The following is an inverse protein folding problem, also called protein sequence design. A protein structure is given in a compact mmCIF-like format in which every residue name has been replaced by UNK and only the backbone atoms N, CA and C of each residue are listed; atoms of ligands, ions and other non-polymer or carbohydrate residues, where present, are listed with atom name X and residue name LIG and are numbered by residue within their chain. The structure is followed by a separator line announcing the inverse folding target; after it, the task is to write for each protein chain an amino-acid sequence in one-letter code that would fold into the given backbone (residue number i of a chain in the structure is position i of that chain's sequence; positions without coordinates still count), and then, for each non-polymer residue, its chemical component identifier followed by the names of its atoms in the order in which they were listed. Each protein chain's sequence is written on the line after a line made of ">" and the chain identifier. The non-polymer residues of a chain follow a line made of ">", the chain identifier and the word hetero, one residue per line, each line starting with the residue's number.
data_IF_076770092618
#
_entry.id   IF_076770092618
#
_cell.length_a   1.000
_cell.length_b   1.000
_cell.length_c   1.000
_cell.angle_alpha   90.00
_cell.angle_beta   90.00
_cell.angle_gamma   90.00
#
_symmetry.space_group_name_H-M   'P 1'
#
loop_
_entity.id
_entity.type
_entity.pdbx_description
1 polymer ?
#
# COMPACT_ATOMS: atom_id res chain seq x y z
N UNK A 1 -32.97 -10.77 -39.06
CA UNK A 1 -32.05 -9.44 -38.61
C UNK A 1 -32.04 -9.42 -37.27
N UNK A 2 -30.73 -9.47 -36.88
CA UNK A 2 -30.82 -9.08 -35.38
C UNK A 2 -29.42 -8.15 -35.82
N UNK A 3 -29.83 -7.04 -35.85
CA UNK A 3 -28.27 -5.96 -35.78
C UNK A 3 -27.30 -6.12 -34.39
N UNK A 4 -26.01 -6.65 -34.16
CA UNK A 4 -25.31 -6.82 -33.72
C UNK A 4 -24.44 -5.39 -33.32
N UNK A 5 -24.73 -4.81 -31.80
CA UNK A 5 -24.16 -3.57 -31.68
C UNK A 5 -22.87 -3.72 -31.38
N UNK A 6 -21.79 -3.84 -31.58
CA UNK A 6 -20.23 -4.09 -31.75
C UNK A 6 -19.94 -2.72 -30.60
N UNK A 7 -19.33 -3.07 -29.49
CA UNK A 7 -18.90 -2.22 -28.54
C UNK A 7 -17.40 -1.71 -28.84
N UNK A 8 -17.05 -0.72 -29.54
CA UNK A 8 -15.88 -0.74 -29.78
C UNK A 8 -15.48 0.36 -28.73
N UNK A 9 -14.66 -0.78 -27.69
CA UNK A 9 -13.29 0.03 -26.76
C UNK A 9 -12.17 0.40 -27.35
N UNK A 10 -12.88 2.13 -27.21
CA UNK A 10 -11.66 2.78 -27.63
C UNK A 10 -10.87 2.81 -26.64
N UNK A 11 -9.35 1.62 -26.67
CA UNK A 11 -8.34 2.61 -26.11
C UNK A 11 -7.71 3.41 -26.62
N UNK A 12 -7.42 4.50 -25.66
CA UNK A 12 -6.89 5.62 -26.04
C UNK A 12 -5.39 5.11 -25.81
N UNK A 13 -4.70 5.04 -26.30
CA UNK A 13 -3.04 5.08 -26.66
C UNK A 13 -2.65 5.76 -26.83
N UNK A 14 -2.70 6.97 -25.40
CA UNK A 14 -1.45 7.95 -25.31
C UNK A 14 -0.20 7.69 -24.78
N UNK A 15 0.40 8.19 -26.10
CA UNK A 15 1.91 7.61 -26.04
C UNK A 15 2.73 7.30 -24.72
N UNK A 16 3.37 6.03 -24.65
CA UNK A 16 3.69 5.17 -23.71
C UNK A 16 5.37 6.01 -22.86
N UNK A 17 5.85 6.90 -23.57
CA UNK A 17 7.26 7.55 -23.17
C UNK A 17 6.62 8.80 -22.14
N UNK A 18 5.28 8.96 -22.21
CA UNK A 18 5.15 10.64 -21.04
C UNK A 18 4.21 9.60 -19.76
N UNK A 19 4.11 8.57 -19.74
CA UNK A 19 3.10 7.70 -18.53
C UNK A 19 4.59 7.07 -17.34
N UNK A 20 5.14 6.55 -18.30
CA UNK A 20 6.70 6.13 -17.60
C UNK A 20 7.11 6.90 -16.43
N UNK A 21 7.12 8.29 -17.08
CA UNK A 21 7.88 9.60 -16.08
C UNK A 21 6.69 9.99 -15.04
N UNK A 22 5.33 9.71 -15.17
CA UNK A 22 4.16 9.85 -14.61
C UNK A 22 4.07 8.53 -13.22
N UNK A 23 3.77 7.76 -13.32
CA UNK A 23 3.72 6.85 -12.84
C UNK A 23 4.89 6.62 -11.39
N UNK A 24 6.07 6.88 -12.19
CA UNK A 24 7.41 7.63 -10.93
C UNK A 24 6.85 8.16 -9.88
N UNK A 25 6.59 9.36 -10.90
CA UNK A 25 6.21 11.15 -9.79
C UNK A 25 4.96 10.68 -8.76
N UNK A 26 3.67 9.85 -9.35
CA UNK A 26 2.79 9.93 -8.48
C UNK A 26 3.31 8.90 -7.35
N UNK A 27 3.97 7.75 -7.26
CA UNK A 27 4.36 6.62 -5.74
C UNK A 27 6.14 6.72 -6.26
N UNK A 28 6.62 7.71 -5.81
CA UNK A 28 7.95 7.18 -5.78
C UNK A 28 8.39 7.18 -4.78
N UNK A 29 7.91 6.61 -3.38
CA UNK A 29 8.40 5.41 -2.43
C UNK A 29 8.29 4.13 -3.19
N UNK A 30 7.53 3.32 -4.22
CA UNK A 30 7.24 2.37 -4.56
C UNK A 30 8.42 2.08 -5.79
N UNK A 31 8.82 3.43 -6.01
CA UNK A 31 10.10 2.97 -7.42
C UNK A 31 11.11 3.50 -7.01
N UNK A 32 11.50 3.06 -5.08
CA UNK A 32 12.39 3.53 -4.44
C UNK A 32 14.28 3.04 -5.23
N UNK A 33 13.63 1.38 -5.40
CA UNK A 33 14.65 0.48 -5.36
C UNK A 33 14.45 0.33 -7.20
N UNK A 34 13.88 1.62 -7.69
CA UNK A 34 13.83 0.89 -9.25
C UNK A 34 12.66 0.07 -9.64
N UNK A 35 12.51 -0.42 -10.68
CA UNK A 35 11.42 -1.08 -11.68
C UNK A 35 10.84 -0.30 -12.50
N UNK A 36 10.65 -1.04 -13.66
CA UNK A 36 9.63 -0.67 -14.67
C UNK A 36 8.84 -1.48 -15.31
N UNK A 37 7.29 -1.78 -14.68
CA UNK A 37 6.80 -2.77 -14.32
C UNK A 37 4.97 -2.80 -15.56
N UNK A 38 5.43 -1.24 -16.00
CA UNK A 38 3.98 -0.96 -17.16
C UNK A 38 2.68 -0.83 -15.77
N UNK A 39 3.10 -0.11 -14.69
CA UNK A 39 1.77 0.22 -13.83
C UNK A 39 0.92 0.81 -14.38
N UNK A 40 0.97 1.54 -15.82
CA UNK A 40 0.52 2.60 -15.93
C UNK A 40 -1.22 2.19 -16.19
N UNK A 41 -1.60 0.83 -17.40
CA UNK A 41 -2.52 0.73 -17.01
C UNK A 41 -3.39 0.41 -15.82
N UNK A 42 -3.27 0.14 -14.68
CA UNK A 42 -3.24 -0.19 -14.00
C UNK A 42 -3.56 1.17 -12.39
N UNK A 43 -3.19 2.10 -12.29
CA UNK A 43 -3.17 3.18 -11.64
C UNK A 43 -4.70 3.93 -11.73
N UNK A 44 -4.99 4.17 -10.96
CA UNK A 44 -6.66 4.78 -10.95
C UNK A 44 -6.07 6.18 -10.67
N UNK A 45 -6.49 7.36 -11.07
CA UNK A 45 -6.11 8.52 -11.09
C UNK A 45 -7.35 9.56 -10.65
N UNK A 46 -7.57 10.35 -9.56
CA UNK A 46 -8.47 11.06 -9.61
C UNK A 46 -9.03 12.26 -10.34
N UNK A 47 -9.74 12.00 -11.29
CA UNK A 47 -10.71 13.16 -11.78
C UNK A 47 -11.23 14.14 -10.40
N UNK A 48 -10.49 14.72 -10.16
CA UNK A 48 -10.45 15.81 -9.12
C UNK A 48 -11.79 16.12 -8.24
N UNK A 49 -12.75 15.64 -8.76
CA UNK A 49 -13.64 15.96 -7.70
C UNK A 49 -14.56 14.74 -7.39
N UNK A 50 -14.14 13.47 -7.77
CA UNK A 50 -14.71 12.23 -7.51
C UNK A 50 -14.09 11.55 -6.12
N UNK A 51 -13.16 11.85 -6.15
CA UNK A 51 -11.95 11.21 -5.18
C UNK A 51 -11.53 12.27 -4.21
N UNK A 52 -12.74 13.10 -3.28
CA UNK A 52 -12.39 14.20 -2.72
C UNK A 52 -13.59 13.96 -1.32
N UNK A 53 -13.43 14.19 -0.18
CA UNK A 53 -14.13 14.64 1.03
C UNK A 53 -13.74 16.23 1.45
N UNK A 54 -14.79 17.05 2.20
CA UNK A 54 -14.21 18.26 2.68
C UNK A 54 -15.16 18.34 3.78
N UNK A 55 -14.96 19.18 4.71
CA UNK A 55 -15.85 19.40 6.01
C UNK A 55 -15.36 20.83 6.42
N UNK A 56 -15.36 21.61 7.23
CA UNK A 56 -15.44 23.16 7.27
C UNK A 56 -13.50 23.41 7.88
N UNK A 57 -13.00 22.34 7.76
CA UNK A 57 -11.63 22.07 8.73
C UNK A 57 -10.61 21.45 7.72
N UNK A 58 -10.75 20.66 6.66
CA UNK A 58 -10.13 20.11 5.99
C UNK A 58 -11.07 19.62 4.73
N UNK A 59 -9.82 19.15 3.65
CA UNK A 59 -10.29 18.68 2.70
C UNK A 59 -9.07 17.34 1.91
N UNK A 60 -9.52 16.61 1.80
CA UNK A 60 -8.98 14.97 2.03
C UNK A 60 -9.38 15.13 0.37
N UNK A 61 -8.04 14.75 -0.58
CA UNK A 61 -8.12 14.20 -1.32
C UNK A 61 -7.36 13.25 -2.21
N UNK A 62 -7.85 11.77 -2.62
CA UNK A 62 -7.06 10.67 -3.47
C UNK A 62 -6.47 11.21 -4.78
N UNK A 63 -5.39 11.69 -5.39
CA UNK A 63 -4.44 11.93 -6.19
C UNK A 63 -4.27 10.63 -7.35
N UNK A 64 -3.98 9.62 -6.82
CA UNK A 64 -3.76 8.37 -7.06
C UNK A 64 -3.66 6.89 -6.51
N UNK A 65 -4.24 5.98 -6.78
CA UNK A 65 -4.10 5.03 -5.91
C UNK A 65 -4.01 3.44 -7.33
N UNK A 66 -3.21 2.39 -6.49
CA UNK A 66 -3.15 1.18 -7.51
C UNK A 66 -3.21 0.19 -5.84
N UNK A 67 -3.85 -0.95 -6.49
CA UNK A 67 -4.01 -2.02 -5.31
C UNK A 67 -3.98 -3.04 -6.46
N UNK A 68 -3.39 -4.46 -6.01
CA UNK A 68 -3.19 -5.39 -6.62
C UNK A 68 -4.44 -6.41 -5.12
N UNK A 69 -5.37 -6.89 -5.77
CA UNK A 69 -6.22 -7.35 -5.08
C UNK A 69 -5.83 -8.85 -4.88
N UNK A 70 -4.51 -9.58 -5.84
CA UNK A 70 -4.65 -10.80 -5.75
C UNK A 70 -2.98 -11.16 -4.65
N UNK A 71 -2.83 -10.17 -4.41
CA UNK A 71 -1.20 -10.22 -3.04
C UNK A 71 -1.85 -9.39 -2.46
N UNK A 72 -2.80 -8.48 -2.48
CA UNK A 72 -3.38 -7.94 -1.19
C UNK A 72 -2.95 -6.77 -0.73
N UNK A 73 -2.34 -6.02 -1.77
CA UNK A 73 -1.09 -4.91 -1.55
C UNK A 73 -1.62 -3.59 -2.44
N UNK A 74 -1.54 -2.43 -2.03
CA UNK A 74 -1.85 -1.44 -2.23
C UNK A 74 -1.06 -0.09 -2.20
N UNK A 75 -1.23 1.19 -2.85
CA UNK A 75 -0.26 1.94 -2.52
C UNK A 75 -1.36 3.45 -2.74
N UNK A 76 -1.11 4.40 -2.57
CA UNK A 76 -1.88 5.62 -1.91
C UNK A 76 -1.49 6.76 -2.39
N UNK A 77 -1.41 7.91 -3.44
CA UNK A 77 -1.50 9.31 -3.15
C UNK A 77 -2.25 10.02 -2.47
N UNK A 78 -2.04 10.93 -1.62
CA UNK A 78 -3.51 11.72 -1.17
C UNK A 78 -2.71 13.14 -0.72
N UNK A 79 -4.03 14.07 -1.05
CA UNK A 79 -3.74 15.38 -0.76
C UNK A 79 -4.61 15.84 0.85
N UNK A 80 -4.07 16.06 1.86
CA UNK A 80 -4.96 16.91 3.00
C UNK A 80 -4.49 18.70 2.77
N UNK A 81 -5.64 19.24 2.61
CA UNK A 81 -5.53 20.58 2.44
C UNK A 81 -5.82 21.23 4.13
N UNK A 82 -5.67 21.92 4.48
CA UNK A 82 -5.92 22.70 5.94
C UNK A 82 -6.61 24.26 5.73
N UNK A 83 -8.10 23.86 5.87
CA UNK A 83 -8.81 25.39 5.78
C UNK A 83 -8.71 26.26 6.87
N UNK A 84 -8.32 25.79 7.82
CA UNK A 84 -8.21 26.32 9.18
C UNK A 84 -7.08 27.85 8.69
N UNK A 85 -7.24 29.05 9.51
CA UNK A 85 -6.43 29.99 8.88
C UNK A 85 -6.11 30.27 10.67
N UNK A 86 -6.35 29.54 11.81
CA UNK A 86 -5.80 30.00 13.16
C UNK A 86 -4.38 29.81 13.61
N UNK A 87 -4.05 28.46 12.65
CA UNK A 87 -2.64 27.86 12.90
C UNK A 87 -2.50 26.50 13.50
N UNK A 88 -3.80 26.00 13.86
CA UNK A 88 -3.78 24.48 13.97
C UNK A 88 -3.56 23.72 13.27
N UNK A 89 -2.94 23.08 13.31
CA UNK A 89 -2.04 22.16 12.01
C UNK A 89 -2.67 20.41 12.60
N UNK A 90 -3.14 19.65 11.66
CA UNK A 90 -3.33 18.51 11.81
C UNK A 90 -2.50 17.85 12.44
N UNK A 91 -0.96 17.68 12.38
CA UNK A 91 -0.22 16.73 12.99
C UNK A 91 1.12 17.61 13.44
N UNK A 92 1.52 16.80 14.49
CA UNK A 92 2.77 17.94 15.62
C UNK A 92 4.11 17.16 14.20
N UNK A 93 5.25 18.14 14.19
CA UNK A 93 6.12 17.32 13.76
C UNK A 93 6.64 16.61 14.32
N UNK A 94 6.28 16.60 15.93
CA UNK A 94 7.66 15.01 16.58
C UNK A 94 6.96 14.02 16.27
N UNK A 95 5.60 14.12 16.27
CA UNK A 95 5.20 12.33 15.32
C UNK A 95 5.49 12.22 14.23
N UNK A 96 5.70 12.93 13.41
CA UNK A 96 6.51 12.66 12.00
C UNK A 96 8.32 13.06 12.12
N UNK A 97 8.76 12.48 12.96
CA UNK A 97 9.74 12.58 13.12
C UNK A 97 10.44 10.99 13.46
N UNK A 98 10.17 10.42 13.90
CA UNK A 98 9.97 8.76 13.98
C UNK A 98 10.34 8.52 12.53
N UNK A 99 11.72 8.44 12.20
CA UNK A 99 12.18 7.97 10.78
C UNK A 99 12.05 6.37 10.18
N UNK A 100 11.44 5.95 10.01
CA UNK A 100 10.92 4.45 9.89
C UNK A 100 11.99 3.97 8.80
N UNK A 101 12.78 2.76 10.28
CA UNK A 101 14.04 2.10 9.49
C UNK A 101 15.31 3.42 9.00
N UNK A 102 15.78 4.46 10.04
CA UNK A 102 16.92 5.05 9.58
C UNK A 102 17.24 4.83 7.75
N UNK A 103 16.35 5.01 6.83
CA UNK A 103 17.13 5.40 5.22
C UNK A 103 17.42 6.78 5.50
N UNK A 104 18.28 7.22 5.20
CA UNK A 104 19.03 8.65 5.25
C UNK A 104 18.85 9.36 3.83
N UNK A 105 18.63 8.71 3.44
CA UNK A 105 17.60 9.44 1.79
C UNK A 105 17.28 9.91 1.45
N UNK A 106 15.67 8.98 2.58
CA UNK A 106 14.50 9.87 2.25
C UNK A 106 14.22 10.92 2.85
N UNK A 107 13.39 11.99 1.90
CA UNK A 107 12.83 13.01 2.44
C UNK A 107 11.29 12.59 3.24
N UNK A 108 11.10 11.63 3.43
CA UNK A 108 9.86 11.12 3.54
C UNK A 108 9.86 11.23 5.20
N UNK A 109 9.10 11.22 6.21
CA UNK A 109 8.27 10.86 7.14
C UNK A 109 6.93 10.11 7.22
N UNK A 110 7.07 9.27 8.29
CA UNK A 110 6.69 8.46 8.57
C UNK A 110 5.21 8.86 9.32
N UNK A 111 3.62 9.03 9.03
CA UNK A 111 2.79 8.94 10.03
C UNK A 111 2.10 7.61 10.38
N UNK A 112 2.41 6.76 11.47
CA UNK A 112 1.37 5.73 12.10
C UNK A 112 -0.06 6.37 12.60
N UNK A 113 -0.82 5.46 11.61
CA UNK A 113 -2.08 5.52 12.24
C UNK A 113 -2.39 5.35 13.74
N UNK A 114 -1.65 4.12 14.02
CA UNK A 114 -1.72 3.90 16.01
C UNK A 114 -1.06 5.12 16.88
N UNK A 115 -0.36 6.09 16.50
CA UNK A 115 0.20 7.29 17.71
C UNK A 115 -0.44 8.52 17.20
N UNK A 116 -1.31 8.49 17.04
CA UNK A 116 -2.04 9.84 16.66
C UNK A 116 -2.41 9.97 18.18
N UNK A 117 -2.00 11.33 18.15
CA UNK A 117 -2.40 11.90 19.45
C UNK A 117 -3.89 12.33 19.31
N UNK A 118 -4.47 13.28 20.73
CA UNK A 118 -5.82 13.96 20.80
C UNK A 118 -5.66 15.31 19.78
N UNK A 119 -6.09 15.42 18.84
CA UNK A 119 -5.94 16.26 18.28
C UNK A 119 -5.57 16.17 16.49
N UNK A 120 -4.76 15.25 16.35
CA UNK A 120 -4.29 14.99 15.16
C UNK A 120 -5.12 13.63 14.32
N UNK A 121 -4.82 14.28 12.66
CA UNK A 121 -5.41 13.43 12.15
C UNK A 121 -4.79 11.78 11.91
N UNK A 122 -5.54 10.69 11.51
CA UNK A 122 -4.53 9.63 11.18
C UNK A 122 -5.55 9.28 10.14
N UNK A 123 -4.71 7.92 9.11
CA UNK A 123 -5.40 7.63 7.75
C UNK A 123 -5.39 6.03 7.87
N UNK A 124 -6.48 5.41 7.68
CA UNK A 124 -6.85 4.20 7.51
C UNK A 124 -7.26 3.97 6.35
N UNK A 125 -7.10 3.03 5.08
CA UNK A 125 -8.15 1.92 4.63
C UNK A 125 -8.72 0.89 5.55
N UNK A 126 -10.46 0.94 4.71
CA UNK A 126 -11.16 0.50 5.30
C UNK A 126 -11.83 -0.15 3.93
N UNK A 127 -11.84 -1.87 4.55
CA UNK A 127 -13.27 -2.13 3.60
C UNK A 127 -14.86 -2.88 4.23
N UNK A 128 -15.10 -2.49 3.03
CA UNK A 128 -17.00 -3.12 3.54
C UNK A 128 -17.06 -2.05 4.62
N UNK A 129 -17.88 -2.28 6.07
CA UNK A 129 -18.55 -1.28 6.73
C UNK A 129 -17.89 -1.33 8.02
N UNK A 130 -16.38 -2.28 8.22
CA UNK A 130 -15.91 -2.05 9.02
C UNK A 130 -14.48 -3.16 9.36
N UNK A 131 -14.16 -3.56 8.43
CA UNK A 131 -13.05 -4.12 8.51
C UNK A 131 -11.79 -3.21 8.14
N UNK A 132 -10.47 -3.12 8.31
CA UNK A 132 -9.48 -2.14 8.23
C UNK A 132 -8.42 -3.25 7.30
N UNK A 133 -7.04 -2.52 6.82
CA UNK A 133 -6.42 -2.68 5.74
C UNK A 133 -5.19 -2.69 7.25
N UNK A 134 -4.42 -3.05 7.41
CA UNK A 134 -3.04 -2.92 7.57
C UNK A 134 -2.40 -1.53 6.94
N UNK A 135 -2.05 -0.11 7.54
CA UNK A 135 -1.23 0.95 6.15
C UNK A 135 -0.36 1.36 7.12
N UNK A 136 0.51 2.23 6.36
CA UNK A 136 1.26 3.16 6.55
C UNK A 136 1.31 4.29 6.02
N UNK A 137 1.35 5.49 5.98
CA UNK A 137 1.60 6.55 5.29
C UNK A 137 2.78 7.65 5.53
N UNK A 138 3.35 8.36 4.25
CA UNK A 138 4.79 8.81 4.36
C UNK A 138 3.96 10.37 4.21
N UNK A 139 4.76 10.80 4.97
CA UNK A 139 4.55 12.21 4.57
C UNK A 139 5.52 13.17 3.42
N UNK A 140 5.38 13.84 2.10
CA UNK A 140 6.05 14.42 1.48
C UNK A 140 6.46 15.55 2.02
N UNK A 141 7.72 15.52 2.70
CA UNK A 141 7.77 16.85 3.43
C UNK A 141 8.25 17.74 2.36
N UNK A 142 9.05 17.56 1.10
CA UNK A 142 9.79 18.45 0.39
C UNK A 142 8.04 19.06 -0.93
N UNK A 143 6.68 18.54 -0.58
CA UNK A 143 5.88 19.21 -1.15
C UNK A 143 4.80 19.54 -0.57
N UNK A 144 4.63 19.48 0.89
CA UNK A 144 3.87 19.59 1.68
C UNK A 144 4.20 20.95 2.58
N UNK A 145 3.16 22.10 2.59
CA UNK A 145 3.59 23.32 3.26
C UNK A 145 2.46 22.85 4.93
N UNK A 146 2.36 24.46 5.39
CA UNK A 146 1.93 24.67 6.71
C UNK A 146 0.49 24.10 6.44
N UNK A 147 0.04 24.54 5.13
CA UNK A 147 -1.70 24.58 4.74
C UNK A 147 -2.06 23.12 4.03
N UNK A 148 -0.94 22.32 3.03
CA UNK A 148 -0.84 21.58 2.48
C UNK A 148 -0.02 20.33 2.75
N UNK A 149 -0.75 19.10 2.50
CA UNK A 149 0.47 18.14 2.99
C UNK A 149 -0.07 17.12 1.87
N UNK A 150 1.00 16.58 1.66
CA UNK A 150 1.21 15.22 0.82
C UNK A 150 1.66 14.08 1.70
N UNK A 151 1.16 12.78 0.96
CA UNK A 151 1.45 11.34 1.45
C UNK A 151 1.88 10.60 0.52
N UNK A 152 2.47 9.60 0.57
CA UNK A 152 1.90 7.98 -0.61
C UNK A 152 1.99 7.45 1.42
N UNK A 153 1.33 6.37 0.26
CA UNK A 153 0.69 5.52 2.00
C UNK A 153 0.91 4.04 0.80
N UNK A 154 0.94 2.66 1.94
CA UNK A 154 1.01 1.40 1.39
C UNK A 154 -0.34 0.58 2.15
N UNK A 155 -0.59 0.14 2.04
CA UNK A 155 -1.23 -0.74 2.80
C UNK A 155 -1.60 -2.46 2.20
N UNK A 156 -2.08 -2.87 3.31
CA UNK A 156 -2.00 -4.70 3.29
C UNK A 156 -3.53 -5.35 3.53
N UNK A 157 -4.30 -6.06 3.01
CA UNK A 157 -5.53 -6.53 3.58
C UNK A 157 -5.51 -7.12 4.50
N UNK A 158 -6.49 -7.21 5.39
CA UNK A 158 -6.54 -8.33 6.31
C UNK A 158 -7.04 -9.80 5.73
N UNK A 159 -7.07 -10.79 6.64
CA UNK A 159 -7.57 -12.31 6.18
C UNK A 159 -9.38 -12.35 6.14
N UNK A 160 -10.07 -10.91 6.75
CA UNK A 160 -11.55 -10.85 6.57
C UNK A 160 -11.73 -9.81 4.98
N UNK A 161 -10.73 -9.97 4.71
CA UNK A 161 -11.27 -9.36 3.38
C UNK A 161 -12.14 -10.36 2.24
N UNK A 162 -12.61 -9.60 1.46
CA UNK A 162 -13.63 -10.87 0.35
C UNK A 162 -13.24 -10.29 -0.61
N UNK A 163 -13.05 -10.83 -2.04
CA UNK A 163 -12.72 -10.46 -3.11
C UNK A 163 -13.84 -9.13 -3.63
N UNK A 164 -13.58 -7.55 -4.36
CA UNK A 164 -14.84 -6.85 -4.72
C UNK A 164 -15.25 -6.53 -3.65
N UNK A 165 -14.75 -6.57 -2.21
CA UNK A 165 -15.37 -5.52 -1.70
C UNK A 165 -14.81 -3.85 -1.13
N UNK A 166 -15.40 -3.39 -1.41
CA UNK A 166 -15.17 -1.60 -2.02
C UNK A 166 -14.11 -1.34 -0.58
N UNK A 167 -13.57 -0.62 -1.47
CA UNK A 167 -12.34 0.39 -0.21
C UNK A 167 -12.43 1.54 -0.14
N UNK A 168 -12.15 2.19 0.97
CA UNK A 168 -12.34 3.16 1.84
C UNK A 168 -10.76 3.83 2.30
N UNK A 169 -10.59 5.27 1.74
CA UNK A 169 -9.68 5.59 2.98
C UNK A 169 -10.40 6.90 4.23
N UNK A 170 -10.44 6.72 5.05
CA UNK A 170 -10.59 7.29 6.19
C UNK A 170 -9.79 7.99 6.80
N UNK A 171 -10.08 9.72 7.54
CA UNK A 171 -9.41 10.49 8.24
C UNK A 171 -10.15 10.53 9.54
N UNK A 172 -9.24 10.00 10.35
CA UNK A 172 -10.20 9.78 11.77
C UNK A 172 -9.39 10.55 12.52
N UNK A 173 -10.05 11.16 13.89
CA UNK A 173 -9.48 11.81 14.78
C UNK A 173 -9.69 10.74 16.06
N UNK A 174 -8.62 10.19 16.64
CA UNK A 174 -8.44 9.78 17.79
C UNK A 174 -9.42 10.51 19.09
N UNK A 175 -9.64 9.24 19.66
CA UNK A 175 -10.39 9.57 20.93
C UNK A 175 -9.52 9.98 22.18
N UNK A 176 -9.63 10.38 23.30
CA UNK A 176 -8.84 10.57 24.31
C UNK A 176 -8.06 8.99 25.05
N UNK A 177 -8.57 8.19 24.24
CA UNK A 177 -8.34 6.49 24.90
C UNK A 177 -7.80 5.85 23.74
N UNK A 178 -6.83 6.07 22.61
CA UNK A 178 -6.53 5.53 21.74
C UNK A 178 -5.00 4.58 22.35
N UNK A 179 -5.50 3.74 22.89
CA UNK A 179 -4.71 2.40 22.68
C UNK A 179 -4.90 1.28 22.04
N UNK A 180 -5.09 1.11 20.77
CA UNK A 180 -5.73 -0.02 20.23
C UNK A 180 -4.79 -1.30 20.12
N UNK A 181 -4.80 -1.59 21.34
CA UNK A 181 -4.13 -3.19 21.69
C UNK A 181 -5.65 -4.40 21.42
N UNK A 182 -6.45 -3.87 21.57
CA UNK A 182 -7.43 -4.57 20.96
C UNK A 182 -8.77 -4.08 20.34
N UNK A 183 -9.07 -2.95 19.74
CA UNK A 183 -9.93 -2.67 18.44
C UNK A 183 -10.86 -1.83 19.49
N UNK A 184 -10.85 -1.31 20.47
CA UNK A 184 -11.97 -0.37 21.59
C UNK A 184 -11.11 1.17 21.43
N UNK A 185 -10.69 1.40 20.54
CA UNK A 185 -10.62 2.76 20.56
C UNK A 185 -11.70 3.48 20.04
N UNK A 186 -12.25 4.61 20.25
CA UNK A 186 -13.60 5.52 19.77
C UNK A 186 -12.65 6.37 18.71
N UNK A 187 -12.02 6.08 17.82
CA UNK A 187 -11.89 7.42 16.56
C UNK A 187 -13.00 7.42 16.21
N UNK A 188 -12.92 8.83 15.90
CA UNK A 188 -14.16 9.53 14.82
C UNK A 188 -13.68 9.96 13.94
N UNK A 189 -14.49 9.02 12.10
CA UNK A 189 -14.29 9.76 10.90
C UNK A 189 -14.67 10.72 10.42
N UNK A 190 -13.64 11.92 10.61
CA UNK A 190 -13.90 13.07 9.94
C UNK A 190 -14.18 13.53 8.52
N UNK A 191 -13.31 12.54 7.69
CA UNK A 191 -13.22 12.69 6.09
C UNK A 191 -13.51 11.20 5.78
N UNK A 192 -14.08 11.26 4.73
CA UNK A 192 -14.28 9.53 4.02
C UNK A 192 -14.09 9.25 2.60
N UNK A 193 -13.31 9.05 2.15
CA UNK A 193 -13.35 9.04 0.51
C UNK A 193 -13.52 7.64 -0.38
N UNK A 194 -14.57 7.15 -1.03
CA UNK A 194 -14.69 5.79 -1.39
C UNK A 194 -13.58 6.06 -2.63
N UNK A 195 -12.89 4.54 -2.10
CA UNK A 195 -11.85 4.41 -3.79
C UNK A 195 -12.55 3.19 -4.78
N UNK A 196 -11.95 3.48 -5.95
CA UNK A 196 -12.81 3.12 -6.95
C UNK A 196 -12.28 1.61 -7.60
N UNK A 197 -13.64 0.75 -8.09
CA UNK A 197 -12.92 -0.31 -8.52
C UNK A 197 -11.78 -0.45 -9.16
N UNK A 198 -10.78 -1.73 -8.80
CA UNK A 198 -10.37 -1.77 -9.23
C UNK A 198 -9.59 -2.82 -10.57
N UNK A 199 -8.91 -2.74 -11.61
CA UNK A 199 -8.48 -3.67 -12.65
C UNK A 199 -7.76 -4.78 -12.01
N UNK A 200 -8.00 -6.24 -12.17
CA UNK A 200 -7.16 -7.22 -11.55
C UNK A 200 -5.72 -6.62 -12.43
N UNK A 201 -4.86 -6.94 -11.30
CA UNK A 201 -3.16 -6.98 -11.93
C UNK A 201 -2.76 -8.31 -12.30
N UNK A 202 -1.99 -8.57 -12.84
CA UNK A 202 -1.04 -9.93 -13.06
C UNK A 202 -0.27 -9.97 -11.79
N UNK A 203 -0.46 -11.35 -11.66
CA UNK A 203 0.10 -12.09 -10.90
C UNK A 203 1.22 -13.34 -10.68
N UNK A 204 1.85 -14.02 -10.22
CA UNK A 204 2.72 -15.29 -10.43
C UNK A 204 2.39 -16.10 -9.08
N UNK A 205 2.34 -17.27 -9.42
CA UNK A 205 2.10 -18.14 -7.73
C UNK A 205 2.77 -19.31 -7.52
N UNK A 206 3.13 -19.53 -6.80
CA UNK A 206 3.78 -20.79 -6.52
C UNK A 206 2.97 -22.03 -7.10
N UNK A 207 3.65 -23.37 -7.00
CA UNK A 207 2.69 -24.54 -7.23
C UNK A 207 1.50 -24.93 -6.33
N UNK A 208 1.97 -24.68 -4.94
CA UNK A 208 1.12 -25.06 -3.93
C UNK A 208 0.30 -23.96 -3.51
N UNK A 209 0.61 -22.58 -4.14
CA UNK A 209 -0.44 -21.21 -3.81
C UNK A 209 0.13 -20.62 -2.58
N UNK A 210 1.39 -20.89 -1.70
CA UNK A 210 2.19 -20.28 -0.50
C UNK A 210 2.41 -19.00 -0.72
N UNK A 211 2.67 -19.13 -1.70
CA UNK A 211 3.92 -17.52 -2.65
C UNK A 211 2.66 -17.26 -3.65
N UNK A 212 2.29 -16.10 -3.51
CA UNK A 212 2.16 -15.22 -4.40
C UNK A 212 3.06 -13.79 -4.73
N UNK A 213 3.21 -13.81 -6.06
CA UNK A 213 4.26 -12.03 -6.31
C UNK A 213 3.53 -11.31 -7.19
N UNK A 214 2.99 -10.37 -6.88
CA UNK A 214 2.36 -9.16 -8.12
C UNK A 214 3.35 -8.72 -8.50
N UNK A 215 3.39 -7.17 -9.27
CA UNK A 215 4.23 -5.89 -9.60
C UNK A 215 4.30 -5.43 -8.51
N UNK A 216 3.14 -5.30 -6.99
CA UNK A 216 3.71 -3.95 -6.33
C UNK A 216 4.15 -4.83 -5.01
N UNK A 217 4.15 -6.42 -4.62
CA UNK A 217 3.67 -6.69 -3.58
C UNK A 217 3.91 -8.31 -3.61
N UNK A 218 4.40 -8.88 -2.75
CA UNK A 218 4.28 -10.41 -2.31
C UNK A 218 3.14 -10.55 -1.13
N UNK A 219 2.79 -12.53 -1.29
CA UNK A 219 2.30 -12.39 0.17
C UNK A 219 2.61 -13.88 -0.12
N UNK A 220 2.72 -14.51 1.20
CA UNK A 220 3.47 -15.62 1.92
C UNK A 220 2.95 -16.09 2.66
N UNK A 221 1.99 -17.42 2.20
CA UNK A 221 1.29 -18.42 3.37
C UNK A 221 2.03 -19.11 3.76
N UNK A 222 1.86 -19.71 5.03
CA UNK A 222 2.41 -20.63 5.97
C UNK A 222 2.07 -21.82 6.22
N UNK A 223 0.93 -22.14 5.78
CA UNK A 223 0.16 -23.34 5.94
C UNK A 223 0.85 -24.77 5.96
N UNK A 224 1.61 -24.32 5.05
CA UNK A 224 3.02 -25.68 5.09
C UNK A 224 4.52 -25.75 5.47
N UNK A 225 4.75 -24.49 5.80
CA UNK A 225 6.33 -23.70 6.02
C UNK A 225 6.31 -24.03 7.50
N UNK A 226 7.96 -24.57 7.64
CA UNK A 226 8.58 -25.11 8.85
C UNK A 226 8.95 -23.67 9.91
N UNK A 227 8.78 -22.47 8.77
CA UNK A 227 9.41 -21.22 9.76
C UNK A 227 7.24 -20.57 9.69
N UNK A 228 8.00 -19.60 11.19
CA UNK A 228 6.70 -18.88 11.11
C UNK A 228 7.32 -17.63 10.48
N UNK A 229 6.34 -16.57 9.59
CA UNK A 229 6.37 -15.45 9.15
C UNK A 229 7.00 -14.39 9.07
N UNK A 230 7.13 -14.31 11.03
CA UNK A 230 7.90 -13.47 11.83
C UNK A 230 9.70 -14.20 11.72
N UNK A 231 9.78 -14.85 11.23
CA UNK A 231 11.47 -15.93 11.26
C UNK A 231 11.58 -15.70 9.54
N UNK A 232 11.30 -15.00 8.11
CA UNK A 232 11.82 -14.72 7.47
C UNK A 232 13.04 -13.70 7.37
N UNK A 233 13.83 -14.12 7.47
CA UNK A 233 15.21 -14.08 7.85
C UNK A 233 15.82 -13.17 6.53
N UNK A 234 15.10 -13.98 4.96
CA UNK A 234 15.90 -13.47 3.99
C UNK A 234 14.87 -13.97 3.04
N UNK A 235 14.13 -13.03 2.85
CA UNK A 235 13.40 -13.21 1.02
C UNK A 235 14.25 -12.29 0.06
N UNK A 236 14.00 -13.20 -1.55
CA UNK A 236 14.52 -12.73 -2.35
C UNK A 236 13.86 -13.41 -3.71
N UNK A 237 13.79 -12.15 -4.98
CA UNK A 237 13.44 -12.66 -6.17
C UNK A 237 14.78 -13.16 -7.35
N UNK A 238 14.54 -14.11 -7.81
CA UNK A 238 15.32 -14.24 -8.74
C UNK A 238 14.73 -14.02 -10.35
N UNK A 239 15.46 -13.45 -10.82
CA UNK A 239 15.48 -12.81 -12.45
C UNK A 239 15.55 -14.01 -13.37
N UNK A 240 15.01 -13.85 -14.58
CA UNK A 240 15.12 -14.27 -15.73
C UNK A 240 16.68 -13.87 -16.21
N UNK A 241 17.33 -13.12 -16.09
CA UNK A 241 18.56 -13.14 -16.56
C UNK A 241 19.84 -13.15 -15.32
N UNK A 242 19.35 -13.96 -14.61
CA UNK A 242 20.22 -14.81 -13.51
C UNK A 242 20.32 -13.91 -12.36
N UNK A 243 20.09 -12.88 -12.09
CA UNK A 243 20.36 -12.10 -11.76
C UNK A 243 19.18 -11.91 -9.78
N UNK A 244 19.57 -12.27 -8.82
CA UNK A 244 18.85 -12.29 -7.71
C UNK A 244 18.92 -10.67 -7.20
N UNK A 245 17.25 -10.19 -6.93
CA UNK A 245 16.62 -8.83 -6.31
C UNK A 245 16.64 -9.35 -4.57
N UNK A 246 16.95 -8.48 -3.43
CA UNK A 246 17.23 -8.89 -1.76
C UNK A 246 16.02 -8.02 -1.70
N UNK A 247 14.84 -8.72 -1.13
CA UNK A 247 13.76 -7.49 -0.78
C UNK A 247 14.76 -7.43 0.70
N UNK A 248 14.67 -8.43 1.37
CA UNK A 248 14.78 -8.72 2.79
C UNK A 248 15.79 -9.18 3.05
N UNK A 249 16.83 -9.36 4.12
CA UNK A 249 18.12 -9.85 4.11
C UNK A 249 18.40 -9.16 6.32
N UNK A 250 17.95 -9.71 6.71
CA UNK A 250 18.48 -9.23 8.26
C UNK A 250 19.79 -9.12 8.68
N UNK A 251 20.65 -10.04 8.06
CA UNK A 251 22.00 -10.36 8.23
C UNK A 251 22.85 -9.56 7.18
N UNK A 252 22.11 -8.81 6.50
CA UNK A 252 22.57 -7.05 5.64
C UNK A 252 22.44 -6.19 5.55
N UNK A 253 21.40 -6.20 6.58
CA UNK A 253 20.66 -4.98 6.92
C UNK A 253 19.95 -4.36 5.77
N UNK A 254 19.51 -5.21 5.14
CA UNK A 254 18.52 -5.36 3.37
C UNK A 254 17.18 -4.82 4.71
N UNK A 255 15.98 -3.71 3.78
CA UNK A 255 15.15 -3.89 3.63
C UNK A 255 14.47 -3.12 3.03
N UNK A 256 13.63 -3.58 1.47
CA UNK A 256 13.28 -2.71 0.29
C UNK A 256 11.60 -2.96 0.82
N UNK A 257 10.61 -3.28 1.79
CA UNK A 257 9.42 -3.08 1.85
C UNK A 257 8.95 -1.94 1.88
N UNK A 258 7.67 -1.58 1.61
CA UNK A 258 7.24 -0.29 2.20
C UNK A 258 5.87 -0.49 3.48
N UNK A 259 5.61 -1.61 3.47
CA UNK A 259 4.64 -1.71 4.38
C UNK A 259 4.69 -3.52 4.83
N UNK A 260 4.88 -4.06 5.99
CA UNK A 260 4.43 -5.42 5.80
C UNK A 260 3.27 -5.54 6.92
N UNK A 261 2.60 -6.59 6.66
CA UNK A 261 1.39 -6.50 7.37
C UNK A 261 1.22 -8.16 7.64
N UNK A 262 1.20 -8.95 8.97
CA UNK A 262 1.36 -10.50 9.21
C UNK A 262 -0.25 -10.59 10.05
N UNK A 263 -0.68 -11.52 9.73
CA UNK A 263 -2.14 -12.02 10.05
C UNK A 263 -2.37 -13.30 10.27
N UNK A 264 -3.10 -14.04 10.94
CA UNK A 264 -3.11 -15.35 11.29
C UNK A 264 -5.07 -15.37 10.68
N UNK A 265 -4.50 -16.68 9.77
CA UNK A 265 -5.91 -17.09 9.00
C UNK A 265 -6.86 -18.30 9.43
N UNK A 266 -6.06 -19.16 10.50
CA UNK A 266 -6.46 -19.98 11.33
C UNK A 266 -7.06 -19.61 12.62
N UNK A 267 -7.94 -20.84 13.66
CA UNK A 267 -8.49 -20.63 14.81
C UNK A 267 -7.19 -20.01 15.89
N UNK A 268 -5.66 -20.57 15.58
CA UNK A 268 -4.76 -20.36 16.22
C UNK A 268 -4.10 -18.85 16.49
N UNK A 269 -4.27 -18.39 17.26
CA UNK A 269 -4.34 -16.86 17.38
C UNK A 269 -3.00 -16.61 18.10
N UNK A 270 -2.10 -17.58 18.34
CA UNK A 270 -0.65 -17.15 18.33
C UNK A 270 0.62 -17.60 17.55
N UNK A 271 -0.16 -17.96 16.59
CA UNK A 271 1.24 -17.72 15.00
C UNK A 271 0.14 -16.76 14.06
N UNK A 272 1.21 -15.90 13.19
CA UNK A 272 1.17 -15.48 12.05
C UNK A 272 1.52 -16.30 11.02
N UNK A 273 0.73 -16.82 9.72
CA UNK A 273 0.01 -17.86 9.00
C UNK A 273 0.30 -17.02 7.43
N UNK A 274 -0.11 -16.02 7.61
CA UNK A 274 -0.01 -15.67 6.02
C UNK A 274 0.66 -14.11 6.72
N UNK A 275 1.71 -13.27 5.54
CA UNK A 275 2.41 -11.92 5.27
C UNK A 275 2.11 -11.70 4.37
N UNK A 276 1.89 -10.93 4.20
CA UNK A 276 1.76 -9.35 2.81
C UNK A 276 2.78 -8.10 3.24
N UNK A 277 3.33 -8.02 1.93
CA UNK A 277 4.49 -7.22 1.73
C UNK A 277 4.44 -6.27 0.78
N UNK A 278 4.44 -4.50 0.85
CA UNK A 278 4.40 -4.09 -0.16
C UNK A 278 5.76 -3.53 -0.55
N UNK A 279 5.80 -3.42 -1.73
CA UNK A 279 7.46 -3.46 -2.31
C UNK A 279 7.97 -2.22 -2.93
N UNK A 280 8.93 -1.44 -2.32
CA UNK A 280 9.41 -0.70 -2.70
C UNK A 280 9.91 -0.52 -4.17
N UNK A 281 9.52 -1.82 -4.81
CA UNK A 281 9.90 -1.83 -6.23
C UNK A 281 8.69 -2.25 -6.91
N UNK A 282 8.54 -1.87 -7.86
CA UNK A 282 7.73 -2.48 -8.66
C UNK A 282 8.68 -3.71 -9.88
N UNK A 283 8.06 -4.63 -9.84
CA UNK A 283 8.17 -5.94 -10.95
C UNK A 283 8.14 -6.05 -12.22
N UNK A 284 8.70 -5.97 -13.32
CA UNK A 284 8.28 -7.31 -14.28
C UNK A 284 8.40 -8.60 -14.13
N UNK A 285 6.92 -8.63 -14.17
CA UNK A 285 6.21 -10.28 -13.72
C UNK A 285 6.95 -11.38 -14.69
N UNK A 286 6.77 -11.02 -15.92
CA UNK A 286 7.58 -11.89 -17.53
C UNK A 286 9.07 -12.14 -17.15
N UNK A 287 9.64 -10.92 -16.41
CA UNK A 287 11.27 -11.77 -15.63
C UNK A 287 11.83 -11.89 -14.77
N UNK A 288 10.50 -12.45 -13.91
CA UNK A 288 10.93 -13.10 -12.83
C UNK A 288 10.83 -14.89 -12.94
N UNK A 289 11.42 -15.96 -12.02
CA UNK A 289 11.42 -16.93 -12.31
C UNK A 289 11.14 -17.68 -11.08
N UNK A 290 11.55 -17.06 -10.28
CA UNK A 290 11.20 -17.89 -8.42
C UNK A 290 11.08 -16.65 -7.56
N UNK A 291 10.93 -17.36 -6.39
CA UNK A 291 10.56 -16.25 -5.30
C UNK A 291 11.94 -17.52 -4.04
N UNK A 292 12.94 -17.13 -3.22
CA UNK A 292 13.44 -17.17 -2.46
C UNK A 292 13.50 -17.22 -1.17
N UNK A 293 12.82 -17.74 0.29
CA UNK A 293 12.35 -17.73 1.37
C UNK A 293 13.18 -18.44 2.17
N UNK A 294 14.51 -17.95 2.92
CA UNK A 294 15.01 -18.34 3.77
C UNK A 294 15.69 -19.67 3.25
N UNK A 295 16.39 -19.55 1.90
CA UNK A 295 16.62 -20.84 1.13
C UNK A 295 16.19 -21.29 0.14
N UNK A 296 14.94 -21.77 0.53
CA UNK A 296 14.27 -22.72 -0.05
C UNK A 296 13.31 -21.73 -0.95
N UNK A 297 13.03 -22.48 -1.91
CA UNK A 297 13.16 -21.36 -3.49
C UNK A 297 11.76 -22.22 -4.07
N UNK A 298 10.88 -21.10 -4.66
CA UNK A 298 9.47 -21.65 -4.83
C UNK A 298 9.62 -21.10 -6.52
N UNK A 299 9.47 -21.54 -7.07
CA UNK A 299 9.00 -21.81 -8.40
C UNK A 299 7.82 -21.15 -9.00
N UNK A 300 7.88 -20.02 -9.44
CA UNK A 300 6.26 -19.02 -10.10
C UNK A 300 5.93 -19.43 -11.37
N UNK A 301 4.53 -19.65 -11.51
CA UNK A 301 3.78 -19.45 -12.58
C UNK A 301 2.63 -19.09 -12.93
#
# INVERSE_FOLDING_TARGET
>A
MLDGEQFTAAALCIGGTAFAASAQSWFPLLFTHGGDAGLEGYVQMADNAKLADENEHYRLSVESVLFDESAGTGVISLHLENKQQDGVKPFTLAHLLDSYRNKPDMTWTTLSSCYAEEGQLAFEVMYGDSGFCGSEFYLDTARSTDNDYYFEGAFAISSDYRQGEPLRLEALEPGKTTVRADGAGTAKTVLAVDLPEFQQMPYLTSENGDVTLSQIGIRIRNADMHCTVDEVDKLSVQLGDGSEYVILDENADIDRTLYTYGFNSTEDTDRIDTEIAVLARAFDLDNVQSVTINGEVYSLS
#
